data_IF_338009146477
#
_entry.id   IF_338009146477
#
_cell.length_a   1.000
_cell.length_b   1.000
_cell.length_c   1.000
_cell.angle_alpha   90.00
_cell.angle_beta   90.00
_cell.angle_gamma   90.00
#
_symmetry.space_group_name_H-M   'P 1'
#
loop_
_entity.id
_entity.type
_entity.pdbx_description
1 polymer ?
#
# COMPACT_ATOMS: atom_id res chain seq x y z
N UNK A 1 -10.07 -9.74 -8.96
CA UNK A 1 -9.59 -9.48 -8.20
C UNK A 1 -10.89 -9.63 -6.47
N UNK A 2 -9.97 -10.55 -5.70
CA UNK A 2 -10.85 -11.16 -5.11
C UNK A 2 -9.79 -10.94 -3.77
N UNK A 3 -10.81 -10.19 -2.54
CA UNK A 3 -10.31 -10.50 -0.70
C UNK A 3 -10.11 -11.62 -0.31
N UNK A 4 -9.40 -12.11 0.21
CA UNK A 4 -8.89 -13.39 0.76
C UNK A 4 -8.80 -13.25 2.13
N UNK A 5 -9.50 -13.65 3.40
CA UNK A 5 -9.30 -13.49 4.61
C UNK A 5 -8.70 -14.63 5.53
N UNK A 6 -8.00 -14.21 6.39
CA UNK A 6 -7.36 -15.41 7.22
C UNK A 6 -7.35 -15.03 8.31
N UNK A 7 -7.35 -16.19 9.35
CA UNK A 7 -7.54 -16.09 10.28
C UNK A 7 -5.68 -16.20 11.25
N UNK A 8 -5.73 -16.32 12.79
CA UNK A 8 -4.93 -16.52 13.37
C UNK A 8 -3.70 -17.84 13.07
N UNK A 9 -4.59 -18.89 12.83
CA UNK A 9 -3.85 -19.69 12.48
C UNK A 9 -3.52 -20.06 10.97
N UNK A 10 -3.38 -19.04 10.20
CA UNK A 10 -3.47 -18.55 9.27
C UNK A 10 -4.32 -20.18 8.00
N UNK A 11 -5.16 -20.28 8.67
CA UNK A 11 -6.25 -20.34 8.06
C UNK A 11 -7.47 -19.47 6.99
N UNK A 12 -7.31 -19.80 5.54
CA UNK A 12 -8.87 -19.42 5.13
C UNK A 12 -10.21 -19.53 5.58
N UNK A 13 -10.64 -18.18 5.96
CA UNK A 13 -11.97 -17.54 6.34
C UNK A 13 -12.86 -18.12 5.32
N UNK A 14 -13.58 -19.42 4.75
CA UNK A 14 -14.49 -19.07 3.80
C UNK A 14 -14.18 -18.89 2.52
N UNK A 15 -14.94 -18.56 1.63
CA UNK A 15 -14.62 -18.55 0.23
C UNK A 15 -14.11 -17.34 -0.57
N UNK A 16 -13.34 -16.80 -1.47
CA UNK A 16 -12.69 -15.36 -1.47
C UNK A 16 -14.07 -14.59 -2.02
N UNK A 17 -13.63 -13.66 -1.49
CA UNK A 17 -15.13 -12.36 -1.42
C UNK A 17 -14.39 -11.42 -3.06
N UNK A 18 -15.44 -11.25 -4.34
CA UNK A 18 -15.29 -10.70 -5.25
C UNK A 18 -14.96 -8.92 -4.75
N UNK A 19 -14.39 -8.22 -5.21
CA UNK A 19 -13.54 -6.94 -4.92
C UNK A 19 -13.92 -5.86 -6.09
N UNK A 20 -13.95 -4.72 -6.02
CA UNK A 20 -13.98 -3.74 -7.14
C UNK A 20 -12.97 -2.96 -6.60
N UNK A 21 -11.97 -2.94 -8.09
CA UNK A 21 -11.19 -1.92 -8.26
C UNK A 21 -11.45 -0.63 -8.25
N UNK A 22 -11.32 0.36 -7.83
CA UNK A 22 -11.58 1.67 -7.81
C UNK A 22 -11.11 2.81 -6.99
N UNK A 23 -10.42 4.28 -7.60
CA UNK A 23 -9.80 4.34 -8.61
C UNK A 23 -8.65 2.96 -8.59
N UNK A 24 -8.35 3.34 -10.60
CA UNK A 24 -6.98 2.14 -10.45
C UNK A 24 -6.07 2.50 -9.71
N UNK A 25 -5.86 1.02 -8.64
CA UNK A 25 -5.21 0.06 -7.84
C UNK A 25 -5.33 0.28 -6.01
N UNK A 26 -6.76 0.69 -6.62
CA UNK A 26 -6.98 0.49 -5.18
C UNK A 26 -8.51 -0.12 -4.97
N UNK A 27 -8.21 -1.27 -4.08
CA UNK A 27 -9.32 -2.65 -3.98
C UNK A 27 -9.82 -2.40 -2.34
N UNK A 28 -11.12 -2.47 -2.47
CA UNK A 28 -11.98 -1.86 -1.34
C UNK A 28 -12.76 -3.78 -1.05
N UNK A 29 -11.98 -4.10 0.15
CA UNK A 29 -12.42 -4.89 1.04
C UNK A 29 -12.93 -5.02 2.08
N UNK A 30 -14.14 -5.22 2.48
CA UNK A 30 -15.29 -5.57 3.93
C UNK A 30 -14.23 -6.07 4.81
N UNK A 31 -14.42 -5.01 6.50
CA UNK A 31 -14.11 -5.90 7.43
C UNK A 31 -14.47 -6.91 7.64
N UNK A 32 -14.45 -8.41 8.10
CA UNK A 32 -14.56 -9.36 8.66
C UNK A 32 -14.60 -9.74 9.79
N UNK A 33 -15.24 -10.35 10.62
CA UNK A 33 -14.85 -10.31 12.23
C UNK A 33 -13.59 -12.03 11.86
N UNK A 34 -13.23 -11.90 13.03
CA UNK A 34 -12.11 -12.96 13.02
C UNK A 34 -11.18 -13.21 11.98
N UNK A 35 -10.99 -11.82 11.33
CA UNK A 35 -9.95 -12.17 10.19
C UNK A 35 -8.76 -11.14 10.65
N UNK A 36 -7.63 -11.74 10.71
CA UNK A 36 -6.12 -11.18 11.87
C UNK A 36 -5.33 -10.76 10.50
N UNK A 37 -5.34 -11.54 9.13
CA UNK A 37 -4.99 -10.94 7.77
C UNK A 37 -6.03 -10.97 7.18
N UNK A 38 -5.23 -10.49 5.86
CA UNK A 38 -6.04 -10.49 4.71
C UNK A 38 -4.50 -10.50 3.38
N UNK A 39 -4.96 -11.36 2.25
CA UNK A 39 -4.59 -11.27 0.99
C UNK A 39 -5.56 -10.50 -0.32
N UNK A 40 -5.14 -9.95 -1.09
CA UNK A 40 -5.82 -10.03 -2.52
C UNK A 40 -5.14 -10.78 -3.61
N UNK A 41 -5.90 -11.58 -4.44
CA UNK A 41 -5.74 -12.27 -5.59
C UNK A 41 -6.53 -11.81 -6.78
N UNK A 42 -6.08 -11.96 -7.77
CA UNK A 42 -6.99 -12.09 -9.25
C UNK A 42 -7.69 -12.38 -9.23
N UNK A 43 -7.99 -14.18 -9.33
CA UNK A 43 -8.85 -15.00 -9.53
C UNK A 43 -8.77 -15.78 -8.00
N UNK A 44 -10.36 -16.69 -7.80
CA UNK A 44 -10.44 -17.03 -6.81
C UNK A 44 -10.03 -18.42 -6.17
N UNK A 45 -9.09 -18.83 -7.41
CA UNK A 45 -8.06 -19.88 -7.38
C UNK A 45 -6.99 -19.98 -6.99
N UNK A 46 -6.46 -18.28 -7.51
CA UNK A 46 -5.05 -17.93 -7.09
C UNK A 46 -4.34 -18.17 -6.14
N UNK A 47 -2.69 -18.85 -6.16
CA UNK A 47 -2.11 -18.28 -4.45
C UNK A 47 -2.23 -17.73 -3.86
N UNK A 48 -2.04 -17.38 -2.68
CA UNK A 48 -1.91 -16.58 -2.11
C UNK A 48 -0.24 -16.35 -1.90
N UNK A 49 0.16 -15.28 -2.58
CA UNK A 49 1.67 -14.31 -2.69
C UNK A 49 2.00 -13.65 -1.43
N UNK A 50 1.60 -12.98 -0.93
CA UNK A 50 1.55 -11.67 0.22
C UNK A 50 0.69 -11.91 0.72
N UNK A 51 0.73 -11.40 2.42
CA UNK A 51 -0.28 -11.35 3.99
C UNK A 51 -0.14 -10.09 4.32
N UNK A 52 -0.83 -9.20 4.66
CA UNK A 52 -1.40 -8.42 4.97
C UNK A 52 -2.15 -8.33 6.69
N UNK A 53 -1.47 -8.16 7.52
CA UNK A 53 -2.22 -8.25 8.85
C UNK A 53 -3.36 -7.00 9.16
N UNK A 54 -4.33 -7.31 9.57
CA UNK A 54 -5.43 -6.41 9.36
C UNK A 54 -5.43 -5.83 10.66
N UNK A 55 -5.43 -4.42 10.96
CA UNK A 55 -5.67 -3.30 11.79
C UNK A 55 -6.87 -3.02 11.98
N UNK A 56 -7.16 -2.84 13.34
CA UNK A 56 -8.71 -2.10 13.21
C UNK A 56 -8.42 -0.77 13.35
N UNK A 57 -7.71 0.43 12.40
CA UNK A 57 -7.72 1.48 12.51
C UNK A 57 -8.79 3.04 12.70
N UNK A 58 -10.23 2.95 13.71
CA UNK A 58 -11.19 3.03 13.92
C UNK A 58 -11.32 3.86 15.10
N UNK A 59 -10.38 2.97 15.86
CA UNK A 59 -10.48 3.62 17.25
C UNK A 59 -9.21 3.61 18.12
N UNK A 60 -9.16 4.75 19.34
CA UNK A 60 -7.46 4.57 20.10
C UNK A 60 -6.34 4.96 19.70
N UNK A 61 -5.44 4.87 20.05
CA UNK A 61 -3.95 5.43 19.23
C UNK A 61 -3.81 4.51 18.48
N UNK A 62 -4.20 3.82 17.61
CA UNK A 62 -4.51 2.87 16.32
C UNK A 62 -4.94 3.83 15.37
N UNK A 63 -5.86 5.55 15.52
CA UNK A 63 -6.20 6.19 14.48
C UNK A 63 -5.30 7.05 13.63
N UNK A 64 -5.01 6.46 12.55
CA UNK A 64 -3.54 6.73 11.84
C UNK A 64 -3.57 8.59 12.21
N UNK A 65 -2.75 8.83 12.36
CA UNK A 65 -2.50 10.44 12.49
C UNK A 65 -2.49 10.42 10.87
N UNK A 66 -2.82 10.18 10.06
CA UNK A 66 -2.10 10.48 8.48
C UNK A 66 -3.24 10.08 7.93
N UNK A 67 -4.13 10.49 6.78
CA UNK A 67 -5.26 10.26 6.01
C UNK A 67 -4.94 9.06 5.05
N UNK A 68 -3.40 9.54 4.45
CA UNK A 68 -3.21 8.85 2.89
C UNK A 68 -1.97 7.50 3.92
N UNK A 69 -1.53 6.76 2.75
CA UNK A 69 -0.13 6.33 2.27
C UNK A 69 -0.32 5.51 1.46
N UNK A 70 0.89 5.84 0.10
CA UNK A 70 0.45 5.39 -0.88
C UNK A 70 2.23 4.13 -1.52
N UNK A 71 2.15 3.26 -2.07
CA UNK A 71 3.41 2.76 -2.37
C UNK A 71 3.54 2.60 -3.79
N UNK A 72 4.73 3.20 -3.60
CA UNK A 72 5.42 3.53 -5.27
C UNK A 72 6.60 2.19 -5.64
N UNK A 73 6.21 2.19 -6.80
CA UNK A 73 7.11 1.23 -7.70
C UNK A 73 8.24 1.28 -7.30
N UNK A 74 9.53 0.72 -7.93
CA UNK A 74 10.99 1.02 -7.60
C UNK A 74 11.36 1.83 -8.47
N UNK A 75 12.03 2.78 -8.36
CA UNK A 75 11.92 4.41 -9.10
C UNK A 75 13.13 3.50 -10.00
N UNK A 76 14.25 2.52 -10.15
CA UNK A 76 15.31 2.52 -10.95
C UNK A 76 14.35 2.35 -12.48
N UNK A 77 15.81 2.20 -13.32
CA UNK A 77 15.54 1.45 -14.76
C UNK A 77 15.61 2.85 -15.27
N UNK A 78 15.71 2.56 -16.97
CA UNK A 78 16.09 3.37 -17.97
C UNK A 78 14.43 4.42 -18.72
N UNK A 79 13.69 3.94 -17.95
CA UNK A 79 12.33 4.93 -17.67
C UNK A 79 12.54 6.58 -17.37
N UNK A 80 11.46 7.21 -17.68
CA UNK A 80 11.35 8.58 -17.14
C UNK A 80 10.81 8.45 -15.56
N UNK A 81 10.98 7.66 -14.66
CA UNK A 81 10.45 7.77 -13.59
C UNK A 81 10.66 8.65 -12.46
N UNK A 82 11.32 9.05 -12.19
CA UNK A 82 11.74 10.54 -11.72
C UNK A 82 10.67 11.94 -12.35
N UNK A 83 10.73 11.98 -13.21
CA UNK A 83 9.59 12.70 -14.05
C UNK A 83 7.92 12.37 -13.72
N UNK A 84 7.80 11.18 -13.51
CA UNK A 84 6.54 10.36 -13.02
C UNK A 84 6.42 10.59 -11.64
N UNK A 85 7.61 10.83 -10.96
CA UNK A 85 7.41 10.88 -9.29
C UNK A 85 7.24 12.39 -9.13
N UNK A 86 7.23 13.40 -10.58
CA UNK A 86 7.64 14.84 -9.88
C UNK A 86 5.78 15.10 -10.16
N UNK A 87 5.09 14.38 -11.40
CA UNK A 87 4.01 14.63 -11.58
C UNK A 87 2.93 14.23 -10.49
N UNK A 88 3.58 13.03 -9.99
CA UNK A 88 2.31 12.24 -8.88
C UNK A 88 2.74 13.22 -8.02
N UNK A 89 3.55 13.99 -7.50
CA UNK A 89 4.17 14.81 -6.30
C UNK A 89 2.93 16.34 -6.51
N UNK A 90 2.92 16.70 -7.66
CA UNK A 90 1.99 17.51 -8.16
C UNK A 90 0.68 17.45 -8.59
N UNK A 91 0.66 16.34 -8.56
CA UNK A 91 -1.34 15.99 -8.74
C UNK A 91 -1.77 16.07 -7.14
N UNK A 92 -0.84 15.69 -6.23
CA UNK A 92 -1.39 15.45 -4.48
C UNK A 92 -1.83 16.71 -4.08
N UNK A 93 -0.67 17.61 -5.03
CA UNK A 93 -0.45 18.85 -4.33
C UNK A 93 -1.84 19.98 -4.24
N UNK A 94 -2.39 19.45 -6.12
CA UNK A 94 -3.21 20.09 -6.53
C UNK A 94 -4.69 19.56 -5.68
N UNK A 95 -4.56 18.04 -5.25
CA UNK A 95 -5.47 17.41 -4.94
C UNK A 95 -5.77 17.96 -3.50
N UNK A 96 -4.75 18.83 -2.86
CA UNK A 96 -4.94 19.65 -1.28
C UNK A 96 -3.91 19.35 -0.60
N UNK A 97 -3.01 18.19 -0.92
CA UNK A 97 -1.34 17.04 0.32
C UNK A 97 -0.26 18.52 0.22
N UNK A 98 -0.59 18.99 1.56
CA UNK A 98 0.65 20.02 2.18
C UNK A 98 1.54 19.74 2.68
N UNK A 99 1.35 18.02 3.22
CA UNK A 99 2.71 17.45 3.79
C UNK A 99 2.87 16.10 2.84
N UNK A 100 4.50 15.97 2.89
CA UNK A 100 5.32 14.85 2.03
C UNK A 100 6.17 14.07 3.16
N UNK A 101 5.43 12.89 3.46
CA UNK A 101 6.99 12.12 4.18
C UNK A 101 7.31 10.85 2.71
N UNK A 102 8.69 10.97 2.73
CA UNK A 102 9.52 10.04 2.12
C UNK A 102 10.28 9.28 2.73
N UNK A 103 9.48 7.53 2.84
CA UNK A 103 10.48 6.58 3.27
C UNK A 103 11.19 5.84 2.74
N UNK A 104 12.44 5.31 3.02
CA UNK A 104 13.17 4.56 1.58
C UNK A 104 13.89 3.59 2.75
N UNK A 105 12.60 2.39 2.41
CA UNK A 105 13.00 0.94 3.15
C UNK A 105 14.24 0.38 3.08
N UNK A 106 14.98 0.21 1.40
CA UNK A 106 15.97 -0.43 1.10
C UNK A 106 17.37 0.30 0.36
N UNK A 107 18.56 0.51 1.12
CA UNK A 107 19.46 0.86 0.48
C UNK A 107 20.35 0.47 0.67
N UNK A 108 21.13 -0.41 -0.92
CA UNK A 108 22.27 -1.12 -0.18
C UNK A 108 23.53 -0.03 -0.41
N UNK A 109 24.13 -1.13 0.49
CA UNK A 109 25.47 0.02 0.95
C UNK A 109 26.52 0.48 -0.34
N UNK A 110 26.32 -0.06 -1.83
CA UNK A 110 27.12 -0.14 -2.58
C UNK A 110 26.02 1.89 -3.12
N UNK A 111 25.20 1.75 -2.74
CA UNK A 111 23.94 2.87 -3.55
C UNK A 111 24.54 3.94 -2.42
N UNK A 112 25.25 3.96 -1.34
CA UNK A 112 25.43 5.77 -0.65
C UNK A 112 26.64 6.64 -1.78
N UNK A 113 27.05 5.95 -2.69
CA UNK A 113 28.12 7.34 -3.49
C UNK A 113 27.58 7.16 -4.59
N UNK A 114 26.74 6.31 -5.28
CA UNK A 114 25.91 6.38 -6.93
C UNK A 114 24.21 6.41 -7.10
N UNK A 115 23.42 7.17 -7.31
CA UNK A 115 22.21 6.46 -7.16
C UNK A 115 21.99 5.25 -8.04
N UNK A 116 21.25 4.64 -7.01
CA UNK A 116 20.80 3.33 -7.08
C UNK A 116 19.92 2.53 -6.31
N UNK A 117 18.98 3.10 -6.22
CA UNK A 117 18.18 3.01 -5.07
C UNK A 117 16.71 2.31 -5.17
N UNK A 118 16.83 0.52 -4.45
CA UNK A 118 15.84 -0.24 -4.01
C UNK A 118 14.83 0.45 -3.41
N UNK A 119 13.58 -0.17 -4.00
CA UNK A 119 11.93 0.12 -3.71
C UNK A 119 11.77 1.30 -2.60
N UNK A 120 11.08 2.69 -3.31
CA UNK A 120 11.10 3.60 -2.49
C UNK A 120 9.51 3.62 -2.12
N UNK A 121 9.21 3.23 -0.79
CA UNK A 121 8.25 3.67 0.25
C UNK A 121 7.42 4.55 -0.08
N UNK A 122 6.84 5.74 -0.60
CA UNK A 122 6.43 6.86 -0.32
C UNK A 122 5.25 6.93 0.17
N UNK A 123 5.42 7.18 1.39
CA UNK A 123 3.92 7.83 2.05
C UNK A 123 3.83 9.14 1.99
N UNK A 124 2.80 9.31 0.94
CA UNK A 124 1.81 10.32 1.05
C UNK A 124 1.24 10.67 2.28
N UNK A 125 1.11 11.73 3.23
CA UNK A 125 1.02 11.66 4.81
C UNK A 125 0.09 13.28 4.59
N UNK A 126 -1.08 13.33 4.31
CA UNK A 126 -1.89 14.37 4.30
C UNK A 126 -2.80 14.33 5.93
N UNK A 127 -2.02 15.04 7.02
CA UNK A 127 -2.92 15.44 7.91
C UNK A 127 -3.96 16.48 8.03
N UNK A 128 -5.19 16.28 7.86
CA UNK A 128 -6.25 17.26 7.91
C UNK A 128 -6.81 16.86 9.79
N UNK A 129 -6.46 17.59 10.73
CA UNK A 129 -6.95 17.37 11.53
C UNK A 129 -6.91 16.54 12.62
#
# INVERSE_FOLDING_TARGET
MFCRYIDEKHKEIGPPVPSVMFPEAIIYCCSRKNATFMSVTKGPDDPIVEIAKVLDRRRGDLVPRYFLSHCLAPIYGNERKWLMLVEHFEHFKLQGVEHFYVYIKEIDAYSKTVSNLSRILLIFVDAYG
#
